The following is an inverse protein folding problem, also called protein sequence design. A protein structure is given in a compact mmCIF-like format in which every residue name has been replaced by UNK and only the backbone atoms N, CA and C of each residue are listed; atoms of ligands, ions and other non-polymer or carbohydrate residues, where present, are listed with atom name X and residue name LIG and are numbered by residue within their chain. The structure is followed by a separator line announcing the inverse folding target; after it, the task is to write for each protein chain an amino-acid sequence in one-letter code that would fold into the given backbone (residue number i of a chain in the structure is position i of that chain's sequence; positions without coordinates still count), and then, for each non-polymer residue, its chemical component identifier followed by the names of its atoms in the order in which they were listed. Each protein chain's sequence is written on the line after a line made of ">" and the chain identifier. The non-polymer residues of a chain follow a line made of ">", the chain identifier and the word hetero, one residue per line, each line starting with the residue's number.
data_IF_481876285419
#
_entry.id   IF_481876285419
#
_cell.length_a   1.000
_cell.length_b   1.000
_cell.length_c   1.000
_cell.angle_alpha   90.00
_cell.angle_beta   90.00
_cell.angle_gamma   90.00
#
_symmetry.space_group_name_H-M   'P 1'
#
loop_
_entity.id
_entity.type
_entity.pdbx_description
1 polymer ?
#
# COMPACT_ATOMS: atom_id res chain seq x y z
N UNK A 1 -11.63 -2.87 32.72
CA UNK A 1 -11.49 -3.12 31.52
C UNK A 1 -9.33 -2.97 32.06
N UNK A 2 -8.82 -4.22 31.46
CA UNK A 2 -8.05 -4.42 31.21
C UNK A 2 -7.51 -5.27 30.15
N UNK A 3 -6.83 -4.29 28.93
CA UNK A 3 -6.09 -5.05 27.77
C UNK A 3 -5.53 -3.51 27.38
N UNK A 4 -3.75 -3.97 27.36
CA UNK A 4 -3.03 -5.22 26.88
C UNK A 4 -1.62 -4.70 27.12
N UNK A 5 -0.73 -5.74 27.95
CA UNK A 5 0.81 -5.59 27.36
C UNK A 5 1.33 -6.60 26.59
N UNK A 6 1.37 -5.60 25.90
CA UNK A 6 2.15 -6.11 24.50
C UNK A 6 4.15 -6.04 24.62
N UNK A 7 3.55 -7.66 25.49
CA UNK A 7 4.87 -7.84 25.89
C UNK A 7 5.75 -8.22 24.48
N UNK A 8 7.06 -7.74 23.88
CA UNK A 8 7.24 -8.97 22.84
C UNK A 8 7.92 -10.11 23.70
N UNK A 9 7.48 -10.74 22.77
CA UNK A 9 7.78 -12.94 23.09
C UNK A 9 8.18 -13.08 21.56
N UNK A 10 8.92 -14.13 21.88
CA UNK A 10 10.20 -15.11 20.87
C UNK A 10 9.09 -16.38 20.29
N UNK A 11 8.42 -16.42 19.40
CA UNK A 11 7.79 -17.63 19.02
C UNK A 11 8.24 -18.17 18.05
N UNK A 12 8.06 -19.71 18.12
CA UNK A 12 8.99 -20.03 17.07
C UNK A 12 7.90 -20.47 15.97
N UNK A 13 8.46 -19.56 14.57
CA UNK A 13 7.69 -19.48 13.46
C UNK A 13 8.48 -20.26 12.31
N UNK A 14 8.12 -21.05 11.68
CA UNK A 14 8.87 -22.05 10.59
C UNK A 14 7.73 -21.38 9.53
N UNK A 15 8.14 -20.63 8.76
CA UNK A 15 7.62 -20.65 7.12
C UNK A 15 5.87 -20.14 7.29
N UNK A 16 5.81 -19.53 8.89
CA UNK A 16 4.51 -18.72 8.94
C UNK A 16 4.66 -17.45 8.98
N UNK A 17 3.73 -16.47 8.77
CA UNK A 17 3.45 -15.27 9.35
C UNK A 17 2.09 -15.28 10.26
N UNK A 18 2.42 -14.18 11.33
CA UNK A 18 0.95 -14.01 12.09
C UNK A 18 0.87 -12.38 12.25
N UNK A 19 -0.43 -12.18 11.44
CA UNK A 19 -0.44 -10.69 11.89
C UNK A 19 -0.52 -10.75 13.02
N UNK A 20 -0.42 -9.58 14.05
CA UNK A 20 -0.96 -9.03 15.35
C UNK A 20 -2.25 -8.73 15.09
N UNK A 21 -2.23 -7.87 14.35
CA UNK A 21 -3.48 -7.04 14.54
C UNK A 21 -4.77 -7.73 14.39
N UNK A 22 -4.81 -8.97 13.63
CA UNK A 22 -5.95 -9.56 13.25
C UNK A 22 -6.19 -11.19 13.57
N UNK A 23 -5.26 -11.79 14.75
CA UNK A 23 -4.65 -12.36 15.50
C UNK A 23 -4.84 -13.81 13.63
N UNK A 24 -4.67 -13.54 12.72
CA UNK A 24 -3.97 -14.54 11.47
C UNK A 24 -2.96 -15.30 11.60
N UNK A 25 -2.88 -16.16 11.47
CA UNK A 25 -2.08 -17.30 11.17
C UNK A 25 -1.91 -18.03 9.64
N UNK A 26 -0.78 -17.20 8.76
CA UNK A 26 -0.81 -17.86 7.27
C UNK A 26 0.38 -18.75 7.09
N UNK A 27 0.62 -19.19 5.94
CA UNK A 27 2.16 -19.27 5.50
C UNK A 27 2.65 -18.10 5.27
N UNK A 28 3.69 -18.20 5.23
CA UNK A 28 4.88 -16.87 4.73
C UNK A 28 5.07 -17.46 3.35
N UNK A 29 5.05 -16.17 2.89
CA UNK A 29 5.59 -16.24 1.02
C UNK A 29 6.96 -16.50 0.86
N UNK A 30 7.78 -16.90 -0.14
CA UNK A 30 8.94 -17.11 -0.15
C UNK A 30 8.97 -15.79 -1.44
N UNK A 31 9.44 -14.69 -0.64
CA UNK A 31 9.46 -13.26 -1.38
C UNK A 31 10.81 -13.42 -2.28
N UNK A 32 11.82 -14.40 -2.08
CA UNK A 32 12.73 -14.66 -3.76
C UNK A 32 12.81 -14.67 -4.83
N UNK A 33 11.53 -15.49 -4.91
CA UNK A 33 11.00 -15.38 -6.18
C UNK A 33 9.62 -14.76 -6.66
N UNK A 34 9.61 -13.83 -7.57
CA UNK A 34 8.34 -13.61 -7.95
C UNK A 34 7.78 -14.04 -9.30
N UNK A 35 6.49 -14.81 -9.61
CA UNK A 35 5.82 -15.01 -10.39
C UNK A 35 4.67 -14.61 -10.82
N UNK A 36 4.22 -14.37 -12.46
CA UNK A 36 3.10 -13.92 -12.62
C UNK A 36 2.02 -14.55 -12.09
N UNK A 37 0.95 -13.94 -11.58
CA UNK A 37 -0.06 -14.08 -10.52
C UNK A 37 -1.36 -14.33 -11.88
N UNK A 38 -1.88 -12.53 -12.29
CA UNK A 38 -2.31 -12.70 -13.16
C UNK A 38 -2.59 -11.70 -14.09
N UNK A 39 -3.72 -11.42 -14.71
CA UNK A 39 -3.62 -10.00 -15.82
C UNK A 39 -5.19 -9.54 -15.69
N UNK A 40 -5.39 -9.11 -14.55
CA UNK A 40 -6.49 -8.92 -13.68
C UNK A 40 -7.58 -7.92 -14.67
N UNK A 41 -6.79 -6.65 -15.27
CA UNK A 41 -7.22 -5.47 -15.18
C UNK A 41 -7.66 -5.24 -16.68
N UNK A 42 -8.20 -4.92 -17.76
CA UNK A 42 -8.06 -4.36 -18.77
C UNK A 42 -7.42 -3.27 -19.43
N UNK A 43 -6.70 -2.60 -18.34
CA UNK A 43 -5.60 -1.76 -18.61
C UNK A 43 -4.05 -2.01 -18.27
N UNK A 44 -3.52 -1.09 -18.95
CA UNK A 44 -2.12 -1.50 -19.10
C UNK A 44 -1.03 -1.37 -17.99
N UNK A 45 -1.92 -0.44 -16.74
CA UNK A 45 -1.08 -0.02 -15.83
C UNK A 45 -1.49 -0.34 -14.42
N UNK A 46 -0.90 -1.18 -13.59
CA UNK A 46 -1.42 -0.81 -12.10
C UNK A 46 -0.54 -0.17 -11.55
N UNK A 47 -1.40 0.90 -10.42
CA UNK A 47 -0.68 1.91 -10.48
C UNK A 47 -0.43 2.22 -9.14
N UNK A 48 -1.24 1.45 -8.26
CA UNK A 48 -0.99 1.59 -6.72
C UNK A 48 -2.12 0.20 -5.98
N UNK A 49 -1.15 0.14 -4.65
CA UNK A 49 -2.23 -1.10 -4.04
C UNK A 49 -1.96 -0.78 -2.63
N UNK A 50 -3.33 -0.90 -1.77
CA UNK A 50 -3.54 -0.74 -0.72
C UNK A 50 -3.95 -1.67 0.42
N UNK A 51 -4.06 -2.13 1.67
CA UNK A 51 -4.14 -2.78 2.53
C UNK A 51 -5.73 -1.71 3.30
N UNK A 52 -6.81 -2.34 2.99
CA UNK A 52 -8.08 -1.63 4.05
C UNK A 52 -8.37 -2.68 4.34
N UNK A 53 -8.51 -2.59 6.14
CA UNK A 53 -9.96 -3.27 6.53
C UNK A 53 -9.28 -5.42 6.08
N UNK A 54 -7.79 -5.30 6.30
CA UNK A 54 -7.39 -6.87 5.71
C UNK A 54 -7.97 -7.19 3.94
N UNK A 55 -7.83 -6.27 3.43
CA UNK A 55 -8.67 -6.47 1.86
C UNK A 55 -7.37 -5.73 1.07
N UNK A 56 -6.69 -6.46 0.08
CA UNK A 56 -5.57 -5.80 -0.70
C UNK A 56 -6.38 -5.97 -1.57
N UNK A 57 -6.25 -3.93 -2.11
CA UNK A 57 -6.72 -3.28 -3.03
C UNK A 57 -5.97 -3.51 -4.50
N UNK A 58 -5.80 -2.88 -5.50
CA UNK A 58 -4.90 -2.85 -6.85
C UNK A 58 -6.34 -1.54 -7.68
N UNK A 59 -5.00 -0.51 -7.98
CA UNK A 59 -5.87 0.32 -8.99
C UNK A 59 -5.59 -0.30 -10.47
N UNK A 60 -5.93 0.26 -10.98
CA UNK A 60 -5.52 0.21 -12.66
C UNK A 60 -6.04 0.80 -13.64
N UNK A 61 -5.32 1.62 -14.35
CA UNK A 61 -5.89 2.64 -15.23
C UNK A 61 -4.67 2.36 -16.78
N UNK A 62 -4.95 3.24 -17.48
CA UNK A 62 -4.15 3.69 -18.98
C UNK A 62 -4.51 2.38 -19.53
N UNK A 63 -4.98 3.04 -21.29
CA UNK A 63 -5.44 2.43 -22.12
C UNK A 63 -4.35 3.26 -23.43
N UNK A 64 -3.36 2.70 -24.08
CA UNK A 64 -1.98 2.90 -24.26
C UNK A 64 -2.89 2.05 -26.19
N UNK A 65 -3.72 1.24 -26.21
CA UNK A 65 -4.07 0.53 -27.26
C UNK A 65 -5.49 1.04 -27.82
N UNK A 66 -6.17 2.14 -27.30
CA UNK A 66 -6.71 3.04 -27.29
C UNK A 66 -6.54 3.93 -28.93
N UNK A 67 -7.62 4.14 -29.63
CA UNK A 67 -7.37 5.02 -30.58
C UNK A 67 -7.24 6.43 -30.04
N UNK A 68 -7.39 6.91 -28.92
CA UNK A 68 -7.29 8.33 -28.19
C UNK A 68 -5.65 8.40 -28.29
N UNK A 69 -4.80 7.52 -28.21
CA UNK A 69 -3.11 7.29 -28.28
C UNK A 69 -3.12 8.51 -29.58
N UNK A 70 -3.28 8.82 -30.54
CA UNK A 70 -3.75 10.14 -31.21
C UNK A 70 -3.68 10.90 -31.14
N UNK A 71 -4.52 11.29 -29.66
CA UNK A 71 -4.43 12.62 -29.07
C UNK A 71 -3.43 13.17 -27.81
N UNK A 72 -2.26 13.72 -27.66
CA UNK A 72 -1.09 13.64 -26.85
C UNK A 72 -1.45 13.15 -25.35
N UNK A 73 -2.40 13.33 -24.82
CA UNK A 73 -2.56 14.36 -23.60
C UNK A 73 -4.23 12.93 -22.81
N UNK A 74 -4.68 12.61 -23.53
CA UNK A 74 -5.77 11.41 -23.08
C UNK A 74 -5.09 10.14 -22.44
N UNK A 75 -4.76 9.47 -21.90
CA UNK A 75 -4.23 8.64 -20.87
C UNK A 75 -4.55 7.64 -20.94
N UNK A 76 -6.29 7.63 -20.39
CA UNK A 76 -7.16 6.34 -20.35
C UNK A 76 -8.39 6.65 -20.62
N UNK A 77 -8.90 5.76 -20.99
CA UNK A 77 -10.77 5.49 -20.45
C UNK A 77 -11.35 5.02 -19.37
N UNK A 78 -10.72 4.99 -18.81
CA UNK A 78 -11.05 4.35 -17.26
C UNK A 78 -10.41 4.10 -16.68
N UNK A 79 -10.50 3.75 -15.43
CA UNK A 79 -9.70 2.91 -14.20
C UNK A 79 -10.78 2.03 -13.68
N UNK A 80 -9.78 0.87 -12.90
CA UNK A 80 -10.24 -0.09 -11.90
C UNK A 80 -9.76 0.12 -10.77
N UNK A 81 -10.59 -0.23 -9.94
CA UNK A 81 -10.30 -0.99 -8.50
C UNK A 81 -10.64 -2.41 -8.67
N UNK A 82 -9.58 -3.58 -8.49
CA UNK A 82 -9.14 -5.02 -7.86
C UNK A 82 -9.58 -5.01 -7.12
N UNK A 83 -10.37 -6.03 -6.23
CA UNK A 83 -9.66 -6.76 -5.09
C UNK A 83 -9.47 -8.08 -5.19
N UNK A 84 -8.41 -8.39 -4.49
CA UNK A 84 -7.83 -9.71 -4.77
C UNK A 84 -8.52 -10.25 -3.80
N UNK A 85 -8.71 -11.83 -3.33
CA UNK A 85 -9.28 -13.04 -2.96
C UNK A 85 -8.53 -13.99 -2.52
N UNK A 86 -7.64 -14.05 -1.12
CA UNK A 86 -6.42 -14.91 -0.81
C UNK A 86 -7.43 -16.15 -0.99
N UNK A 87 -8.58 -16.16 -0.85
CA UNK A 87 -9.56 -17.66 -0.84
C UNK A 87 -9.23 -18.19 -2.22
N UNK A 88 -9.69 -17.55 -2.79
CA UNK A 88 -9.70 -18.58 -4.71
C UNK A 88 -8.62 -17.81 -5.25
N UNK A 89 -7.27 -16.92 -4.91
CA UNK A 89 -6.26 -16.50 -5.82
C UNK A 89 -6.62 -15.99 -6.97
N UNK A 90 -7.35 -15.04 -6.53
CA UNK A 90 -8.16 -14.03 -8.33
C UNK A 90 -8.23 -12.93 -7.38
N UNK A 91 -8.34 -11.94 -8.22
CA UNK A 91 -8.28 -10.17 -8.61
C UNK A 91 -10.39 -10.37 -8.95
N UNK A 92 -10.76 -9.59 -8.44
CA UNK A 92 -12.17 -9.61 -8.53
C UNK A 92 -12.32 -7.28 -9.27
N UNK A 93 -12.69 -7.31 -10.19
CA UNK A 93 -13.48 -6.12 -10.13
C UNK A 93 -14.41 -5.55 -9.13
N UNK A 94 -14.03 -4.58 -7.89
CA UNK A 94 -14.46 -3.88 -7.10
C UNK A 94 -15.46 -2.82 -7.53
N UNK A 95 -15.20 -1.77 -8.16
CA UNK A 95 -15.38 -0.69 -9.20
C UNK A 95 -14.81 -0.47 -10.50
N UNK A 96 -15.31 0.43 -10.96
CA UNK A 96 -14.83 0.71 -12.51
C UNK A 96 -15.45 2.38 -12.38
N UNK A 97 -14.44 3.11 -13.11
CA UNK A 97 -14.58 4.52 -12.88
C UNK A 97 -14.36 4.81 -14.64
N UNK A 98 -15.51 5.26 -15.39
CA UNK A 98 -15.32 5.62 -16.15
C UNK A 98 -14.46 6.76 -16.68
N UNK A 99 -13.84 6.79 -17.92
CA UNK A 99 -13.57 7.85 -18.33
C UNK A 99 -12.60 8.81 -17.92
N UNK A 100 -11.66 8.24 -16.56
CA UNK A 100 -11.12 8.56 -15.44
C UNK A 100 -10.05 7.76 -15.35
N UNK A 101 -9.40 8.52 -14.33
CA UNK A 101 -7.62 7.90 -13.93
C UNK A 101 -7.38 7.51 -12.52
N UNK A 102 -6.80 6.96 -11.68
CA UNK A 102 -6.38 6.72 -10.64
C UNK A 102 -5.32 6.46 -10.67
N UNK A 103 -4.02 7.25 -10.14
CA UNK A 103 -2.75 6.96 -10.06
C UNK A 103 -2.21 7.10 -8.26
N UNK A 104 -3.42 7.33 -7.55
CA UNK A 104 -3.15 6.94 -5.94
C UNK A 104 -4.53 7.13 -5.00
N UNK A 105 -4.10 5.88 -4.03
CA UNK A 105 -5.34 5.21 -3.45
C UNK A 105 -4.79 5.22 -2.04
N UNK A 106 -5.65 6.24 -1.49
CA UNK A 106 -5.29 6.83 0.23
C UNK A 106 -6.12 5.68 1.28
N UNK A 107 -5.32 5.22 2.16
CA UNK A 107 -6.70 4.51 3.75
C UNK A 107 -6.68 5.58 4.65
N UNK A 108 -7.60 6.32 4.78
CA UNK A 108 -7.76 7.42 5.44
C UNK A 108 -8.98 7.31 6.67
N UNK A 109 -8.25 7.38 7.52
CA UNK A 109 -9.06 6.85 8.53
C UNK A 109 -10.10 5.81 8.63
N UNK A 110 -11.33 5.21 7.90
CA UNK A 110 -12.09 4.07 7.86
C UNK A 110 -12.51 3.76 6.74
N UNK A 111 -11.97 4.30 5.99
CA UNK A 111 -12.14 4.99 4.27
C UNK A 111 -11.18 4.36 3.21
N UNK A 112 -11.22 4.20 1.92
CA UNK A 112 -10.10 4.39 1.09
C UNK A 112 -11.16 5.73 -0.31
N UNK A 113 -9.94 6.69 0.13
CA UNK A 113 -10.51 7.98 -1.07
C UNK A 113 -9.74 7.66 -2.28
N UNK A 114 -10.25 7.89 -2.92
CA UNK A 114 -9.57 7.73 -4.13
C UNK A 114 -9.63 9.31 -5.22
N UNK A 115 -8.36 10.33 -5.07
CA UNK A 115 -8.57 11.16 -6.45
C UNK A 115 -8.98 11.07 -7.39
N UNK A 116 -9.80 11.52 -8.09
CA UNK A 116 -9.78 11.70 -9.91
C UNK A 116 -8.89 12.40 -10.66
N UNK A 117 -7.97 11.63 -11.21
CA UNK A 117 -7.60 11.80 -12.23
C UNK A 117 -7.60 12.37 -14.09
N UNK A 118 -7.92 13.22 -14.32
CA UNK A 118 -8.29 13.53 -15.71
C UNK A 118 -9.81 12.96 -15.89
N UNK A 119 -11.10 13.86 -15.88
CA UNK A 119 -12.27 12.68 -16.08
C UNK A 119 -12.06 13.68 -18.17
N UNK A 120 -12.55 13.34 -19.21
CA UNK A 120 -12.55 13.16 -20.75
C UNK A 120 -13.82 14.41 -20.79
N UNK A 121 -15.09 13.90 -19.67
CA UNK A 121 -15.92 14.73 -19.96
C UNK A 121 -16.00 16.36 -18.98
N UNK A 122 -14.92 16.55 -18.65
CA UNK A 122 -14.84 18.13 -18.12
C UNK A 122 -14.97 18.48 -17.25
N UNK A 123 -15.07 17.64 -16.04
CA UNK A 123 -15.16 17.97 -14.60
C UNK A 123 -14.85 16.78 -13.55
N UNK A 124 -13.96 16.95 -13.37
CA UNK A 124 -12.99 15.75 -11.89
C UNK A 124 -12.98 17.42 -10.93
N UNK A 125 -14.24 16.99 -10.06
CA UNK A 125 -14.13 17.35 -8.66
C UNK A 125 -14.41 15.98 -7.81
N UNK A 126 -13.62 15.06 -8.09
CA UNK A 126 -14.15 14.07 -7.36
C UNK A 126 -13.19 13.35 -6.11
N UNK A 127 -13.54 12.96 -5.25
CA UNK A 127 -12.70 12.04 -4.82
C UNK A 127 -13.68 10.77 -3.94
N UNK A 128 -13.62 10.12 -4.89
CA UNK A 128 -14.19 8.59 -4.34
C UNK A 128 -14.45 8.46 -3.08
N UNK A 129 -14.90 7.85 -2.22
CA UNK A 129 -14.61 7.30 -1.01
C UNK A 129 -15.53 5.88 -0.88
N UNK A 130 -15.00 4.93 -0.54
CA UNK A 130 -15.46 3.50 0.13
C UNK A 130 -15.06 3.07 1.38
N UNK A 131 -16.42 2.94 1.90
CA UNK A 131 -16.38 2.58 3.75
C UNK A 131 -16.35 1.16 3.50
N UNK A 132 -15.71 0.40 2.63
CA UNK A 132 -15.60 -0.82 3.00
C UNK A 132 -17.31 -1.94 2.20
N UNK A 133 -17.68 -1.21 2.57
CA UNK A 133 -19.09 -2.11 1.46
C UNK A 133 -19.84 -0.78 0.84
N UNK A 134 -19.67 0.16 0.24
CA UNK A 134 -20.65 0.97 -0.74
C UNK A 134 -19.50 2.27 -0.79
N UNK A 135 -19.85 2.74 -2.57
CA UNK A 135 -18.96 4.02 -2.97
C UNK A 135 -19.91 4.54 -2.85
N UNK A 136 -19.41 6.00 -2.75
CA UNK A 136 -19.73 7.47 -2.63
C UNK A 136 -18.48 8.54 -3.11
N UNK A 137 -19.01 9.56 -3.00
CA UNK A 137 -17.62 10.96 -3.33
C UNK A 137 -18.21 11.81 -2.38
N UNK A 138 -17.16 12.68 -2.00
CA UNK A 138 -17.02 13.85 -1.00
C UNK A 138 -17.62 15.07 -1.97
N UNK A 139 -17.80 16.33 -1.69
CA UNK A 139 -18.62 17.16 -2.18
C UNK A 139 -17.55 17.48 -3.31
N UNK A 140 -18.25 18.21 -3.99
CA UNK A 140 -17.40 18.63 -4.95
C UNK A 140 -16.19 19.80 -5.19
N UNK A 141 -15.09 19.63 -5.72
CA UNK A 141 -13.84 20.82 -5.46
C UNK A 141 -14.28 21.61 -5.92
N UNK A 142 -13.72 23.09 -5.76
CA UNK A 142 -14.44 24.25 -6.28
C UNK A 142 -14.38 24.80 -7.23
N UNK A 143 -13.57 24.19 -8.26
CA UNK A 143 -12.67 24.85 -9.68
C UNK A 143 -13.17 23.24 -10.68
N UNK A 144 -12.59 23.78 -11.59
CA UNK A 144 -13.08 22.77 -12.63
C UNK A 144 -11.38 21.82 -12.91
N UNK A 145 -11.02 20.98 -11.67
CA UNK A 145 -10.25 20.05 -11.82
C UNK A 145 -9.48 19.34 -12.98
N UNK A 146 -8.10 19.20 -12.96
CA UNK A 146 -7.62 18.12 -14.10
C UNK A 146 -6.83 17.16 -13.77
N UNK A 147 -6.62 17.31 -12.44
CA UNK A 147 -5.76 16.37 -11.76
C UNK A 147 -5.84 16.25 -10.42
N UNK A 148 -6.81 15.69 -9.64
CA UNK A 148 -6.40 15.70 -8.18
C UNK A 148 -5.12 14.48 -7.93
N UNK A 149 -4.55 14.73 -7.79
CA UNK A 149 -3.29 13.99 -7.14
C UNK A 149 -3.12 12.87 -5.51
N UNK A 150 -3.63 13.65 -4.90
CA UNK A 150 -3.31 13.02 -3.50
C UNK A 150 -4.45 13.66 -2.40
N UNK A 151 -4.76 12.95 -1.68
CA UNK A 151 -5.66 13.04 -0.22
C UNK A 151 -5.60 12.61 0.68
N UNK A 152 -5.28 13.46 2.07
CA UNK A 152 -5.24 12.31 3.16
C UNK A 152 -5.50 13.60 4.36
N UNK A 153 -5.83 13.22 5.53
CA UNK A 153 -6.16 13.47 6.77
C UNK A 153 -4.73 14.17 7.40
N UNK A 154 -4.78 15.65 7.96
CA UNK A 154 -3.79 16.22 8.59
C UNK A 154 -4.43 16.98 9.94
N UNK A 155 -4.41 16.98 11.17
CA UNK A 155 -4.84 18.00 11.95
C UNK A 155 -6.20 17.90 12.49
N UNK A 156 -6.76 17.02 12.18
CA UNK A 156 -8.28 16.83 11.90
C UNK A 156 -9.45 17.14 10.35
N UNK A 157 -7.98 17.65 9.68
CA UNK A 157 -9.00 17.90 8.53
C UNK A 157 -8.63 17.08 7.05
N UNK A 158 -9.22 16.98 5.88
CA UNK A 158 -9.08 16.32 4.83
C UNK A 158 -8.25 17.62 3.88
N UNK A 159 -6.99 17.04 3.09
CA UNK A 159 -6.42 17.87 2.35
C UNK A 159 -6.20 16.95 0.85
N UNK A 160 -6.44 18.18 -0.36
CA UNK A 160 -6.28 17.29 -1.15
C UNK A 160 -5.35 18.05 -2.38
N UNK A 161 -4.50 17.85 -2.73
CA UNK A 161 -3.60 18.19 -3.71
C UNK A 161 -3.47 18.18 -5.35
N UNK A 162 -3.06 18.32 -6.10
CA UNK A 162 -3.38 18.72 -7.29
C UNK A 162 -2.70 19.58 -8.38
N UNK A 163 -3.35 19.72 -9.50
CA UNK A 163 -3.05 20.82 -10.96
C UNK A 163 -4.65 21.16 -11.54
N UNK A 164 -5.09 22.45 -11.00
CA UNK A 164 -5.98 23.28 -11.20
C UNK A 164 -5.67 24.90 -12.43
N UNK A 165 -7.18 24.51 -12.94
CA UNK A 165 -7.20 26.11 -14.13
C UNK A 165 -8.16 26.82 -13.42
N UNK A 166 -8.26 27.67 -13.87
CA UNK A 166 -8.96 29.41 -13.36
C UNK A 166 -10.08 29.17 -14.98
N UNK A 167 -9.33 29.01 -15.57
CA UNK A 167 -10.27 28.76 -17.07
C UNK A 167 -10.50 27.20 -17.68
N UNK A 168 -11.77 27.09 -18.40
CA UNK A 168 -12.05 25.93 -18.89
C UNK A 168 -10.89 25.81 -20.36
N UNK A 169 -10.56 24.11 -20.71
CA UNK A 169 -9.34 24.54 -21.59
C UNK A 169 -9.61 24.90 -22.91
N UNK A 170 -10.91 25.28 -23.31
CA UNK A 170 -11.37 25.63 -24.91
C UNK A 170 -10.16 25.00 -25.43
N UNK A 171 -9.80 25.25 -26.92
CA UNK A 171 -9.46 24.47 -28.17
C UNK A 171 -7.37 24.72 -28.02
N UNK A 172 -7.03 24.92 -26.45
CA UNK A 172 -5.44 25.18 -27.02
C UNK A 172 -5.04 23.91 -26.58
N UNK A 173 -3.66 23.87 -27.34
CA UNK A 173 -3.23 22.36 -27.49
C UNK A 173 -1.92 22.49 -26.34
N UNK A 174 -2.10 23.64 -25.73
CA UNK A 174 -1.13 23.88 -24.27
C UNK A 174 -1.99 23.23 -22.90
N UNK A 175 -3.06 22.69 -23.29
CA UNK A 175 -4.24 22.55 -21.85
C UNK A 175 -3.31 21.81 -20.78
N UNK A 176 -2.54 21.26 -20.89
CA UNK A 176 -1.79 20.92 -19.79
C UNK A 176 -1.00 21.61 -18.73
N UNK A 177 -0.88 22.66 -19.01
CA UNK A 177 -0.63 23.96 -17.93
C UNK A 177 -1.69 24.16 -17.10
N UNK A 178 -1.81 23.39 -16.09
CA UNK A 178 -2.54 24.10 -14.67
C UNK A 178 -1.90 24.81 -13.13
N UNK A 179 -2.46 25.16 -12.42
CA UNK A 179 -1.36 25.45 -11.22
C UNK A 179 -1.32 24.78 -10.39
N UNK A 180 -0.46 24.09 -9.61
CA UNK A 180 -0.46 23.36 -8.31
C UNK A 180 -1.36 24.37 -6.97
N UNK A 181 -2.22 23.04 -6.67
CA UNK A 181 -3.25 23.86 -5.45
C UNK A 181 -3.14 22.92 -4.62
N UNK A 182 -3.60 23.22 -3.42
CA UNK A 182 -3.87 22.53 -1.97
C UNK A 182 -5.25 22.96 -1.74
N UNK A 183 -6.03 22.21 -1.07
CA UNK A 183 -8.07 22.55 -0.75
C UNK A 183 -7.55 22.01 0.35
N UNK A 184 -8.43 22.86 1.41
CA UNK A 184 -8.68 21.77 2.60
C UNK A 184 -9.82 21.67 3.31
N UNK A 185 -10.59 20.31 3.82
CA UNK A 185 -12.15 20.65 4.34
C UNK A 185 -11.70 20.08 5.66
N UNK A 186 -12.44 20.89 6.40
CA UNK A 186 -13.19 20.92 8.10
C UNK A 186 -14.07 20.14 8.13
N UNK A 187 -14.72 20.04 7.28
CA UNK A 187 -16.16 19.27 7.36
C UNK A 187 -16.43 17.44 6.67
N UNK A 188 -14.98 16.90 6.76
CA UNK A 188 -15.32 15.15 5.77
C UNK A 188 -15.51 15.65 4.55
N UNK A 189 -14.60 16.59 3.90
CA UNK A 189 -14.93 16.61 2.32
C UNK A 189 -16.21 17.19 1.52
N UNK A 190 -17.26 17.91 3.00
CA UNK A 190 -18.52 18.62 1.85
C UNK A 190 -18.30 20.06 1.47
N UNK A 191 -17.12 20.90 1.86
CA UNK A 191 -16.24 21.91 1.71
C UNK A 191 -15.20 21.95 1.92
N UNK A 192 -15.02 22.66 -0.04
CA UNK A 192 -12.93 22.76 0.14
C UNK A 192 -12.89 24.71 0.07
N UNK A 193 -11.47 24.75 0.82
CA UNK A 193 -11.51 26.04 0.86
C UNK A 193 -9.64 25.95 0.02
N UNK A 194 -9.35 26.61 -0.80
CA UNK A 194 -7.73 27.01 -1.30
C UNK A 194 -7.23 27.46 -0.40
N UNK A 195 -6.12 26.53 0.22
CA UNK A 195 -5.17 27.14 1.07
C UNK A 195 -3.94 27.51 0.40
N UNK A 196 -3.68 26.82 -0.81
CA UNK A 196 -2.28 26.85 -1.68
C UNK A 196 -2.38 26.98 -2.93
N UNK A 197 -1.33 27.79 -3.43
CA UNK A 197 -1.56 28.07 -5.36
C UNK A 197 0.20 28.28 -5.08
N UNK A 198 0.68 27.26 -6.05
CA UNK A 198 1.94 28.05 -6.92
C UNK A 198 2.30 29.11 -7.80
N UNK A 199 2.80 29.74 -7.63
CA UNK A 199 2.95 30.83 -8.34
C UNK A 199 2.89 30.72 -9.50
N UNK A 200 3.65 29.52 -9.72
CA UNK A 200 3.91 29.40 -11.54
C UNK A 200 3.05 28.33 -12.00
N UNK A 201 2.95 27.98 -13.40
CA UNK A 201 2.12 26.26 -13.50
C UNK A 201 3.23 25.78 -13.23
N UNK A 202 2.43 24.52 -12.37
CA UNK A 202 2.88 23.19 -11.55
C UNK A 202 1.79 22.11 -11.25
N UNK A 203 2.02 21.32 -10.43
CA UNK A 203 1.29 20.14 -9.86
C UNK A 203 1.68 20.25 -8.54
N UNK A 204 1.04 19.71 -7.52
CA UNK A 204 1.14 19.11 -6.11
C UNK A 204 0.80 17.79 -6.81
N UNK A 205 1.73 17.00 -6.10
CA UNK A 205 1.56 15.58 -6.71
C UNK A 205 1.63 14.08 -5.70
N UNK A 206 1.84 14.66 -4.45
CA UNK A 206 1.58 14.18 -3.03
C UNK A 206 2.06 14.78 -1.75
N UNK A 207 1.54 14.02 -0.92
CA UNK A 207 1.46 15.17 0.54
C UNK A 207 1.46 14.03 1.38
N UNK A 208 2.50 14.54 2.67
CA UNK A 208 2.77 13.53 3.90
C UNK A 208 2.59 14.47 5.49
N UNK A 209 1.97 13.85 6.49
CA UNK A 209 2.25 14.53 7.35
C UNK A 209 3.80 13.74 8.48
N UNK A 210 4.15 14.69 8.55
CA UNK A 210 5.45 14.53 9.67
C UNK A 210 5.76 15.21 10.66
N UNK A 211 5.76 14.87 11.47
CA UNK A 211 6.39 16.01 13.15
C UNK A 211 5.15 17.00 13.18
N UNK A 212 3.72 16.61 12.71
CA UNK A 212 2.73 17.69 13.19
C UNK A 212 2.75 18.76 11.84
N UNK A 213 3.58 18.81 10.48
CA UNK A 213 3.41 19.36 9.71
C UNK A 213 3.42 18.74 8.26
N UNK A 214 2.18 19.31 7.57
CA UNK A 214 1.99 18.62 6.23
C UNK A 214 2.68 19.13 5.20
N UNK A 215 3.59 18.28 4.78
CA UNK A 215 4.61 18.07 3.48
C UNK A 215 3.63 18.06 2.15
N UNK A 216 4.64 18.55 1.19
CA UNK A 216 4.34 18.34 -0.35
C UNK A 216 5.43 18.47 -1.21
N UNK A 217 5.51 17.69 -2.21
CA UNK A 217 5.84 17.89 -3.66
C UNK A 217 5.44 18.78 -4.25
N UNK A 218 5.87 19.87 -5.14
CA UNK A 218 5.45 20.25 -6.23
C UNK A 218 6.39 19.71 -7.44
N UNK A 219 5.77 19.37 -8.86
CA UNK A 219 6.42 19.31 -9.26
C UNK A 219 7.37 20.16 -10.08
N UNK A 220 8.97 19.97 -9.69
CA UNK A 220 10.10 20.29 -10.78
C UNK A 220 10.53 21.34 -9.86
N UNK A 221 10.72 21.70 -9.13
CA UNK A 221 10.64 23.00 -8.18
C UNK A 221 11.19 23.19 -6.63
N UNK A 222 10.18 22.54 -6.27
CA UNK A 222 10.01 23.21 -4.45
C UNK A 222 9.42 21.68 -3.57
N UNK A 223 9.64 21.58 -2.85
CA UNK A 223 9.63 21.01 -1.53
C UNK A 223 8.48 21.78 -0.15
N UNK A 224 7.43 22.14 -0.15
CA UNK A 224 6.88 23.05 0.69
C UNK A 224 6.24 21.96 2.09
N UNK A 225 6.27 22.97 3.29
CA UNK A 225 5.38 22.49 4.38
C UNK A 225 4.72 23.52 5.11
N UNK A 226 3.69 23.37 5.66
CA UNK A 226 2.15 23.65 5.96
C UNK A 226 2.25 23.48 7.33
N UNK A 227 2.76 24.41 8.32
CA UNK A 227 2.58 24.63 9.82
C UNK A 227 1.00 24.78 10.45
N UNK A 228 -0.63 24.67 9.52
CA UNK A 228 -1.18 24.90 10.00
C UNK A 228 -1.94 26.47 10.03
N UNK A 229 -1.03 27.37 9.39
CA UNK A 229 -1.37 28.92 9.61
C UNK A 229 -0.69 29.32 7.91
N UNK A 230 0.62 29.07 7.59
CA UNK A 230 1.51 29.23 6.62
C UNK A 230 2.31 28.56 6.10
N UNK A 231 2.37 28.08 4.28
CA UNK A 231 2.86 27.27 4.10
C UNK A 231 4.53 28.11 3.71
N UNK A 232 5.79 27.25 4.11
CA UNK A 232 6.84 27.55 3.78
C UNK A 232 7.62 26.65 2.61
N UNK A 233 8.32 27.18 1.88
CA UNK A 233 8.93 26.48 1.02
C UNK A 233 10.58 26.08 1.57
N UNK A 234 11.21 24.58 1.97
CA UNK A 234 11.61 23.82 2.16
C UNK A 234 12.77 23.80 0.32
N UNK A 235 14.14 24.19 0.87
CA UNK A 235 15.29 24.03 -0.17
C UNK A 235 15.62 22.64 -0.12
N UNK A 236 15.36 22.08 -1.85
CA UNK A 236 15.88 20.39 -2.06
C UNK A 236 17.62 20.60 -1.92
N UNK A 237 18.38 21.22 -1.34
CA UNK A 237 19.76 21.06 -1.13
C UNK A 237 20.52 19.62 -0.69
N UNK A 238 21.25 19.19 -1.55
CA UNK A 238 21.73 17.93 -1.84
C UNK A 238 23.02 18.09 -1.10
N UNK A 239 23.79 17.91 -0.20
CA UNK A 239 25.20 17.73 -0.22
C UNK A 239 25.94 16.21 -0.05
N UNK A 240 26.92 15.60 -0.77
CA UNK A 240 27.36 16.73 -2.16
C UNK A 240 26.39 16.98 -2.92
N UNK A 241 26.40 17.37 -3.73
CA UNK A 241 25.53 18.08 -4.91
C UNK A 241 25.47 16.92 -5.85
N UNK A 242 24.63 15.97 -6.15
CA UNK A 242 24.43 15.02 -7.21
C UNK A 242 24.79 15.18 -8.64
N UNK A 243 24.93 14.16 -9.15
CA UNK A 243 25.69 14.21 -10.24
C UNK A 243 24.25 14.43 -11.37
N UNK A 244 22.95 14.37 -10.81
CA UNK A 244 21.98 15.01 -11.40
C UNK A 244 21.19 15.40 -10.42
N UNK A 245 20.54 16.72 -11.42
CA UNK A 245 20.03 17.81 -10.39
C UNK A 245 18.88 17.02 -9.51
N UNK A 246 18.51 17.26 -8.64
CA UNK A 246 17.40 16.90 -8.11
C UNK A 246 15.97 17.43 -8.21
N UNK A 247 15.00 15.97 -9.15
CA UNK A 247 13.68 16.30 -9.06
C UNK A 247 12.88 15.32 -8.62
N UNK A 248 12.40 15.90 -7.55
CA UNK A 248 11.44 15.40 -6.44
C UNK A 248 9.82 15.55 -7.02
N UNK A 249 9.92 15.93 -8.59
CA UNK A 249 8.89 15.86 -9.35
C UNK A 249 7.70 15.06 -9.86
N UNK A 250 8.17 13.73 -9.39
CA UNK A 250 7.39 12.54 -9.51
C UNK A 250 7.08 11.80 -8.45
N UNK A 251 8.00 12.41 -7.28
CA UNK A 251 8.05 11.25 -5.86
C UNK A 251 6.78 10.86 -5.22
N UNK A 252 6.60 9.68 -5.08
CA UNK A 252 5.76 9.17 -4.16
C UNK A 252 6.86 9.60 -2.50
N UNK A 253 6.00 10.04 -1.70
CA UNK A 253 6.54 10.99 0.01
C UNK A 253 6.02 9.65 0.86
N UNK A 254 6.58 9.37 1.52
CA UNK A 254 6.31 8.34 2.69
C UNK A 254 6.81 8.68 3.72
N UNK A 255 6.16 8.51 4.89
CA UNK A 255 7.08 9.12 6.37
C UNK A 255 7.54 7.17 6.88
N UNK A 256 8.96 7.24 7.46
CA UNK A 256 9.42 5.92 7.49
C UNK A 256 10.86 6.07 8.15
N UNK A 257 10.91 5.12 9.24
CA UNK A 257 12.10 5.76 10.54
C UNK A 257 12.55 6.86 10.73
N UNK A 258 11.24 7.94 10.78
CA UNK A 258 11.49 9.02 11.43
C UNK A 258 12.03 10.05 10.31
N UNK A 259 11.61 10.17 9.22
CA UNK A 259 11.78 10.59 7.73
C UNK A 259 10.81 10.43 6.80
N UNK A 260 10.90 12.05 6.23
CA UNK A 260 10.40 11.69 4.90
C UNK A 260 11.01 11.27 4.11
N UNK A 261 10.53 9.57 3.25
CA UNK A 261 11.32 9.25 2.38
C UNK A 261 10.53 9.69 0.61
N UNK A 262 11.14 10.28 -0.20
CA UNK A 262 10.88 10.87 -1.68
C UNK A 262 11.53 9.83 -2.21
N UNK A 263 10.89 9.10 -3.32
CA UNK A 263 11.39 8.37 -4.28
C UNK A 263 11.90 9.19 -6.11
N UNK A 264 12.40 8.50 -6.42
CA UNK A 264 12.56 8.75 -8.02
C UNK A 264 13.11 6.98 -8.95
N UNK A 265 12.79 7.07 -9.65
CA UNK A 265 13.00 5.90 -10.83
C UNK A 265 14.65 5.76 -10.39
N UNK A 266 15.78 7.02 -10.35
CA UNK A 266 17.21 7.16 -10.59
C UNK A 266 17.82 7.11 -9.66
N UNK A 267 16.96 8.10 -8.11
CA UNK A 267 17.02 8.42 -6.64
C UNK A 267 16.35 8.16 -5.93
N UNK A 268 16.75 7.88 -4.18
CA UNK A 268 16.00 8.26 -3.39
C UNK A 268 16.26 8.79 -2.51
N UNK A 269 15.64 9.88 -1.82
CA UNK A 269 16.08 11.42 -0.97
C UNK A 269 15.23 10.99 0.38
N UNK A 270 16.22 11.21 1.21
CA UNK A 270 15.63 11.82 3.01
C UNK A 270 15.62 12.73 3.48
N UNK A 271 14.48 13.02 4.10
CA UNK A 271 14.71 14.19 4.55
C UNK A 271 14.40 13.87 6.37
N UNK A 272 15.53 14.41 6.57
CA UNK A 272 15.14 14.22 8.26
C UNK A 272 14.81 15.22 9.28
N UNK A 273 14.17 15.96 8.60
CA UNK A 273 12.98 17.81 9.19
C UNK A 273 14.07 18.80 9.24
N UNK A 274 15.02 18.63 8.87
CA UNK A 274 16.12 19.72 8.83
C UNK A 274 17.03 20.09 7.03
N UNK A 275 17.34 18.24 6.75
CA UNK A 275 18.14 18.48 5.30
C UNK A 275 17.97 16.92 4.66
N UNK A 276 18.18 17.76 3.06
CA UNK A 276 18.10 16.35 2.34
C UNK A 276 19.24 15.51 1.88
N UNK A 277 18.67 14.11 1.96
CA UNK A 277 19.86 13.56 1.35
C UNK A 277 19.62 12.55 0.58
N UNK A 278 20.47 12.34 -0.50
CA UNK A 278 20.18 11.22 -1.91
C UNK A 278 21.55 10.32 -1.87
N UNK A 279 20.35 9.33 -2.25
CA UNK A 279 20.91 7.85 -2.61
C UNK A 279 20.67 7.24 -3.48
N UNK A 280 21.41 5.72 -3.85
CA UNK A 280 21.29 5.17 -5.14
C UNK A 280 20.80 3.72 -4.85
N UNK A 281 20.27 2.59 -5.51
CA UNK A 281 19.67 3.08 -6.62
C UNK A 281 18.22 3.78 -6.42
N UNK A 282 17.63 4.23 -7.15
CA UNK A 282 15.97 4.79 -6.53
C UNK A 282 14.82 3.78 -6.98
N UNK A 283 13.71 3.79 -6.86
CA UNK A 283 12.75 3.48 -6.80
C UNK A 283 11.90 3.75 -7.67
N UNK A 284 10.81 2.85 -7.94
CA UNK A 284 9.56 3.26 -8.75
C UNK A 284 8.01 3.21 -7.65
N UNK A 285 8.34 2.62 -6.43
CA UNK A 285 7.37 2.68 -5.39
C UNK A 285 7.65 2.08 -4.38
N UNK A 286 6.90 2.58 -3.60
CA UNK A 286 7.35 2.11 -2.07
C UNK A 286 6.27 1.46 -0.97
N UNK A 287 6.23 0.50 0.11
CA UNK A 287 4.83 -0.27 0.31
C UNK A 287 5.85 -0.29 1.90
N UNK A 288 5.15 0.50 3.10
CA UNK A 288 5.69 0.16 4.56
C UNK A 288 4.33 -1.07 4.75
N UNK A 289 5.12 -1.76 5.43
CA UNK A 289 4.81 -3.14 6.45
C UNK A 289 5.06 -3.27 7.91
N UNK A 290 4.67 -2.73 8.82
CA UNK A 290 5.05 -2.39 9.97
C UNK A 290 6.34 -1.72 10.28
N UNK A 291 7.42 -2.16 10.66
CA UNK A 291 8.93 -1.82 10.36
C UNK A 291 9.90 -2.09 9.32
N UNK A 292 9.07 -2.53 8.46
CA UNK A 292 9.78 -2.68 7.37
C UNK A 292 9.23 -1.68 6.18
N UNK A 293 10.67 -1.62 5.15
CA UNK A 293 9.76 -0.32 3.93
C UNK A 293 10.63 -1.17 3.37
N UNK A 294 9.74 -1.70 1.89
CA UNK A 294 9.66 -2.67 0.50
C UNK A 294 9.59 -1.11 -0.34
N UNK A 295 10.74 -1.13 -1.24
CA UNK A 295 10.77 -0.36 -2.29
C UNK A 295 10.80 -1.33 -3.80
N UNK A 296 10.14 -0.99 -4.68
CA UNK A 296 9.95 -1.73 -5.72
C UNK A 296 11.26 -0.76 -7.04
N UNK A 297 12.07 -1.46 -7.50
CA UNK A 297 12.95 -0.68 -8.92
C UNK A 297 12.60 -1.55 -10.06
N UNK A 298 13.06 -0.83 -11.32
CA UNK A 298 12.94 -0.11 -12.81
C UNK A 298 13.45 -1.74 -12.52
N UNK A 299 14.58 -2.47 -12.79
CA UNK A 299 15.06 -3.69 -13.03
C UNK A 299 13.74 -4.79 -12.36
N UNK A 300 12.96 -4.57 -11.72
CA UNK A 300 11.71 -5.20 -11.02
C UNK A 300 12.33 -5.98 -10.25
N UNK A 301 13.70 -6.09 -9.28
CA UNK A 301 14.02 -6.26 -7.78
C UNK A 301 12.71 -5.54 -6.83
N UNK A 302 12.57 -6.41 -5.54
CA UNK A 302 12.34 -5.77 -4.72
C UNK A 302 13.58 -5.44 -3.37
N UNK A 303 13.57 -4.42 -3.25
CA UNK A 303 14.40 -4.35 -2.04
C UNK A 303 13.59 -3.68 -0.56
N UNK A 304 14.23 -4.44 0.63
CA UNK A 304 13.50 -3.99 1.88
C UNK A 304 14.72 -3.32 2.88
N UNK A 305 14.06 -2.40 3.85
CA UNK A 305 14.97 -1.46 4.44
C UNK A 305 14.07 -1.22 6.15
N UNK A 306 14.94 -1.09 7.04
CA UNK A 306 14.17 -0.89 8.81
C UNK A 306 14.75 0.48 8.78
N UNK A 307 15.71 1.26 8.26
CA UNK A 307 16.30 2.29 8.60
C UNK A 307 16.04 3.32 7.16
N UNK A 308 15.56 2.82 6.58
CA UNK A 308 15.60 3.61 4.98
C UNK A 308 17.27 4.10 4.50
N UNK A 309 18.21 3.72 5.03
CA UNK A 309 19.32 4.02 4.79
C UNK A 309 19.83 2.19 4.12
N UNK A 310 19.90 1.43 4.94
CA UNK A 310 20.63 0.05 4.66
C UNK A 310 19.09 -0.93 3.71
N UNK A 311 19.52 -1.03 2.59
CA UNK A 311 18.35 -1.81 1.33
C UNK A 311 19.24 -3.12 1.20
N UNK A 312 18.64 -4.19 1.63
CA UNK A 312 18.62 -5.50 1.26
C UNK A 312 17.78 -5.88 0.42
N UNK A 313 18.62 -6.55 -1.08
CA UNK A 313 17.68 -7.08 -1.94
C UNK A 313 16.87 -8.34 -1.59
N UNK A 314 15.28 -8.66 -1.88
CA UNK A 314 14.65 -9.59 -1.07
C UNK A 314 14.84 -10.16 -1.73
N UNK A 315 14.05 -10.02 -3.38
CA UNK A 315 14.06 -10.85 -4.57
C UNK A 315 15.36 -11.38 -5.23
N UNK A 316 15.70 -12.83 -5.15
CA UNK A 316 16.35 -13.14 -5.99
C UNK A 316 15.87 -12.73 -7.61
N UNK A 317 14.96 -13.55 -7.91
CA UNK A 317 14.18 -14.07 -9.38
C UNK A 317 13.22 -12.57 -9.28
N UNK A 318 13.43 -11.02 -9.67
CA UNK A 318 12.31 -10.31 -9.65
C UNK A 318 11.46 -10.33 -10.76
N UNK A 319 10.45 -9.40 -10.99
CA UNK A 319 9.86 -9.43 -12.16
C UNK A 319 10.69 -9.00 -13.63
N UNK A 320 10.50 -9.56 -14.68
CA UNK A 320 11.13 -8.62 -15.83
C UNK A 320 10.96 -7.26 -16.13
N UNK A 321 12.27 -6.63 -16.48
CA UNK A 321 12.40 -5.12 -16.45
C UNK A 321 12.02 -4.85 -17.28
N UNK A 322 11.52 -5.28 -18.68
CA UNK A 322 11.04 -4.73 -19.88
C UNK A 322 9.69 -4.63 -19.37
N UNK A 323 8.52 -5.15 -18.07
CA UNK A 323 7.25 -4.91 -17.59
C UNK A 323 7.36 -3.45 -16.88
N UNK A 324 8.46 -2.39 -17.07
CA UNK A 324 8.86 -1.03 -16.53
C UNK A 324 9.53 -0.72 -17.47
N UNK A 325 9.63 -1.26 -18.59
CA UNK A 325 10.92 -0.19 -20.25
C UNK A 325 9.59 -0.05 -21.19
N UNK A 326 8.38 -0.11 -21.11
CA UNK A 326 7.56 0.17 -21.85
C UNK A 326 7.45 1.79 -22.39
N UNK A 327 8.43 2.23 -23.18
CA UNK A 327 8.19 3.55 -23.69
C UNK A 327 7.11 3.37 -24.59
N UNK A 328 6.14 4.60 -24.29
CA UNK A 328 4.69 4.00 -25.36
C UNK A 328 5.66 4.70 -26.61
N UNK A 329 4.94 4.44 -27.76
CA UNK A 329 5.29 4.47 -29.04
C UNK A 329 5.89 5.97 -29.33
N UNK A 330 5.61 6.96 -28.50
CA UNK A 330 5.53 8.50 -28.99
C UNK A 330 6.41 8.76 -27.40
N UNK A 331 7.79 8.38 -27.04
CA UNK A 331 8.58 8.37 -26.30
C UNK A 331 8.04 8.92 -24.67
N UNK A 332 7.30 8.44 -24.14
CA UNK A 332 6.33 8.96 -23.03
C UNK A 332 6.79 7.38 -21.80
N UNK A 333 7.80 7.22 -21.07
CA UNK A 333 7.61 6.41 -20.50
C UNK A 333 7.15 6.62 -18.91
N UNK A 334 5.65 5.19 -18.67
CA UNK A 334 5.51 5.80 -17.82
C UNK A 334 5.92 4.19 -16.57
N UNK A 335 6.92 4.72 -16.30
CA UNK A 335 7.71 4.04 -15.31
C UNK A 335 6.82 3.84 -14.33
N UNK A 336 5.62 3.03 -13.71
CA UNK A 336 4.71 3.14 -13.09
C UNK A 336 4.54 1.36 -13.03
N UNK A 337 4.20 1.57 -11.26
CA UNK A 337 4.05 -0.04 -10.80
C UNK A 337 3.67 0.30 -9.28
N UNK A 338 3.33 -1.00 -8.99
CA UNK A 338 3.16 -1.29 -7.13
C UNK A 338 3.61 -1.79 -6.41
N UNK A 339 4.00 -2.02 -5.41
CA UNK A 339 4.67 -3.04 -4.75
C UNK A 339 3.48 -2.79 -3.30
N UNK A 340 3.08 -4.52 -2.72
CA UNK A 340 2.25 -4.16 -1.45
C UNK A 340 2.82 -5.63 -0.73
N UNK A 341 2.62 -5.76 0.69
CA UNK A 341 2.51 -6.81 1.62
C UNK A 341 1.12 -7.03 2.02
N UNK A 342 0.81 -8.13 1.69
CA UNK A 342 -0.22 -8.41 2.07
C UNK A 342 -0.41 -10.22 2.50
N UNK A 343 -0.55 -10.08 4.15
CA UNK A 343 -0.95 -11.45 4.88
C UNK A 343 0.62 -12.43 4.54
N UNK A 344 1.85 -11.25 4.73
CA UNK A 344 2.95 -12.18 4.07
C UNK A 344 3.57 -12.50 2.98
N UNK A 345 2.52 -12.25 1.88
CA UNK A 345 2.90 -12.36 0.53
C UNK A 345 3.04 -10.93 -0.22
N UNK A 346 4.39 -11.40 -1.33
CA UNK A 346 5.05 -9.92 -1.18
C UNK A 346 3.99 -9.94 -2.91
N UNK A 347 3.54 -8.64 -3.79
CA UNK A 347 2.96 -8.65 -4.62
C UNK A 347 3.54 -7.07 -5.76
N UNK A 348 3.56 -7.36 -6.49
CA UNK A 348 3.95 -6.63 -7.87
C UNK A 348 3.11 -6.19 -9.00
N UNK A 349 2.48 -5.04 -8.98
CA UNK A 349 1.72 -4.22 -10.14
C UNK A 349 2.79 -3.49 -11.23
N UNK A 350 2.37 -3.78 -12.64
CA UNK A 350 3.47 -3.50 -13.53
C UNK A 350 3.01 -2.77 -14.64
N UNK A 351 3.45 -1.76 -15.56
CA UNK A 351 3.35 -0.81 -16.37
C UNK A 351 3.06 -1.04 -17.70
N UNK A 352 3.56 -2.16 -18.59
CA UNK A 352 3.45 -2.46 -19.74
C UNK A 352 2.46 -2.96 -20.30
N UNK A 353 1.68 -3.80 -19.11
CA UNK A 353 0.42 -4.89 -19.38
C UNK A 353 -0.12 -5.16 -18.26
N UNK A 354 -0.39 -4.22 -17.12
CA UNK A 354 -1.34 -4.44 -16.34
C UNK A 354 -0.94 -5.87 -14.95
N UNK A 355 0.06 -6.47 -15.34
CA UNK A 355 0.24 -7.42 -15.13
C UNK A 355 0.76 -7.33 -13.42
N UNK A 356 0.02 -8.62 -12.62
CA UNK A 356 0.61 -8.27 -11.16
C UNK A 356 1.42 -9.80 -11.24
N UNK A 357 2.33 -10.06 -10.26
CA UNK A 357 3.65 -10.50 -9.75
C UNK A 357 3.20 -10.63 -8.71
N UNK A 358 3.51 -12.52 -8.01
CA UNK A 358 3.09 -12.30 -6.45
C UNK A 358 4.30 -13.35 -5.85
N UNK A 359 4.46 -13.64 -4.89
CA UNK A 359 5.74 -14.16 -4.37
C UNK A 359 4.34 -15.91 -3.87
N UNK A 360 5.08 -17.17 -4.41
CA UNK A 360 4.51 -18.27 -3.97
C UNK A 360 4.73 -18.41 -2.46
N UNK A 361 3.65 -19.12 -1.79
CA UNK A 361 3.50 -19.48 -0.34
C UNK A 361 4.46 -21.01 -0.34
N UNK A 362 5.20 -20.63 0.74
CA UNK A 362 6.10 -22.38 1.01
C UNK A 362 4.73 -23.27 0.87
N UNK A 363 5.42 -24.60 0.69
CA UNK A 363 4.29 -26.14 0.43
C UNK A 363 4.05 -26.34 2.23
N UNK A 364 5.11 -25.71 3.26
CA UNK A 364 4.39 -26.38 4.70
C UNK A 364 5.17 -25.51 5.18
N UNK A 365 4.79 -24.97 6.64
CA UNK A 365 5.36 -24.08 7.61
C UNK A 365 4.47 -24.46 9.14
N UNK A 366 4.93 -24.10 10.30
CA UNK A 366 4.30 -24.59 11.23
C UNK A 366 4.49 -23.16 12.51
N UNK A 367 3.15 -22.93 13.03
CA UNK A 367 3.32 -22.09 13.67
C UNK A 367 2.96 -22.38 15.26
N UNK A 368 3.57 -21.85 16.39
CA UNK A 368 3.53 -22.15 17.69
C UNK A 368 3.38 -20.98 18.45
N UNK A 369 2.10 -21.10 18.98
CA UNK A 369 1.51 -20.64 19.98
C UNK A 369 2.90 -19.65 21.07
N UNK A 370 2.76 -18.74 21.87
CA UNK A 370 3.32 -18.83 23.09
C UNK A 370 2.50 -19.99 24.09
N UNK A 371 3.19 -20.72 25.19
CA UNK A 371 1.98 -20.96 26.61
C UNK A 371 1.66 -19.54 27.13
N UNK A 372 0.21 -20.19 27.50
CA UNK A 372 -0.97 -19.17 28.08
C UNK A 372 -1.26 -20.06 29.36
N UNK A 373 -1.39 -18.81 30.69
CA UNK A 373 -1.72 -19.40 31.73
C UNK A 373 -2.93 -19.50 31.48
N UNK A 374 -4.07 -20.54 31.45
CA UNK A 374 -5.37 -20.64 31.55
C UNK A 374 -6.06 -21.83 32.17
N UNK A 375 -6.41 -21.93 32.72
CA UNK A 375 -7.07 -23.01 33.83
C UNK A 375 -8.02 -23.58 32.87
N UNK A 376 -7.78 -24.85 32.21
CA UNK A 376 -9.05 -25.34 31.48
C UNK A 376 -9.65 -26.83 32.31
N UNK A 377 -9.17 -26.86 33.35
CA UNK A 377 -10.07 -27.97 34.25
C UNK A 377 -11.25 -26.83 34.76
N UNK A 378 -11.65 -26.06 34.71
CA UNK A 378 -13.16 -25.73 34.45
C UNK A 378 -13.94 -25.58 33.45
N UNK A 379 -13.84 -25.90 32.64
CA UNK A 379 -14.56 -26.45 31.13
C UNK A 379 -13.83 -25.58 30.06
N UNK A 380 -12.77 -24.92 30.19
CA UNK A 380 -12.03 -23.87 28.91
C UNK A 380 -11.72 -24.58 27.68
N UNK A 381 -11.79 -24.36 26.66
CA UNK A 381 -11.83 -24.78 25.31
C UNK A 381 -11.77 -23.71 24.19
N UNK A 382 -10.46 -24.46 23.58
CA UNK A 382 -9.82 -23.87 21.99
C UNK A 382 -10.73 -23.59 21.22
N UNK A 383 -10.77 -22.64 20.24
CA UNK A 383 -11.76 -22.23 19.22
C UNK A 383 -11.13 -21.44 18.92
N UNK A 384 -11.40 -21.69 17.24
CA UNK A 384 -10.51 -21.10 15.89
C UNK A 384 -11.72 -21.29 14.91
N UNK A 385 -11.37 -20.15 13.84
CA UNK A 385 -11.95 -19.93 12.79
C UNK A 385 -11.20 -20.27 11.99
N UNK A 386 -11.68 -20.95 10.48
CA UNK A 386 -10.24 -20.64 9.51
C UNK A 386 -10.57 -21.08 7.85
N UNK A 387 -9.88 -20.12 7.30
CA UNK A 387 -10.48 -20.51 6.16
C UNK A 387 -9.23 -21.48 5.35
N UNK A 388 -10.00 -22.70 4.49
CA UNK A 388 -8.88 -23.55 3.98
C UNK A 388 -9.43 -23.85 2.85
N UNK A 389 -8.57 -23.38 1.59
CA UNK A 389 -8.55 -23.21 -0.14
C UNK A 389 -8.51 -24.59 -0.35
N UNK A 390 -9.30 -25.06 -1.56
CA UNK A 390 -9.23 -26.60 -1.59
C UNK A 390 -7.71 -26.35 -2.30
N UNK A 391 -7.33 -27.50 -1.82
CA UNK A 391 -5.81 -28.45 -1.81
C UNK A 391 -4.82 -27.44 -0.93
N UNK A 392 -5.60 -27.20 0.19
CA UNK A 392 -4.70 -26.94 1.00
C UNK A 392 -4.87 -27.41 2.29
N UNK A 393 -4.50 -27.29 3.28
CA UNK A 393 -4.11 -28.17 4.74
C UNK A 393 -4.10 -27.16 5.97
N UNK A 394 -5.03 -27.31 7.07
CA UNK A 394 -5.15 -26.59 8.41
C UNK A 394 -4.74 -27.65 9.27
N UNK A 395 -4.09 -28.05 10.40
CA UNK A 395 -3.84 -28.90 11.35
C UNK A 395 -3.58 -28.27 12.76
N UNK A 396 -4.77 -27.94 13.74
CA UNK A 396 -4.41 -27.31 14.74
C UNK A 396 -4.22 -28.59 15.65
N UNK A 397 -3.28 -28.29 16.86
CA UNK A 397 -3.02 -29.04 17.88
C UNK A 397 -2.84 -28.34 19.03
N UNK A 398 -3.20 -29.34 20.02
CA UNK A 398 -2.64 -28.29 21.63
C UNK A 398 -2.21 -29.37 23.01
N UNK A 399 -1.39 -28.59 23.24
CA UNK A 399 -0.66 -29.25 24.44
C UNK A 399 -1.27 -28.55 25.55
N UNK A 400 -1.53 -29.37 26.84
CA UNK A 400 -1.49 -28.76 28.03
C UNK A 400 -1.05 -29.87 29.39
N UNK A 401 -0.71 -28.72 30.14
CA UNK A 401 -0.18 -29.44 31.75
C UNK A 401 -0.04 -28.22 32.74
N UNK A 402 -0.01 -28.71 33.67
CA UNK A 402 -0.31 -27.97 35.25
C UNK A 402 0.99 -27.40 35.66
N UNK A 403 2.47 -27.23 35.09
CA UNK A 403 3.29 -26.12 35.09
C UNK A 403 4.23 -25.82 33.43
N UNK A 404 5.19 -24.45 33.82
CA UNK A 404 5.33 -24.52 32.28
C UNK A 404 6.54 -25.52 31.90
N UNK A 405 7.18 -25.62 32.70
CA UNK A 405 7.53 -27.49 32.56
C UNK A 405 7.70 -28.69 31.73
N UNK A 406 6.56 -28.71 32.52
CA UNK A 406 5.59 -30.00 32.07
C UNK A 406 4.66 -29.37 30.78
N UNK A 407 5.03 -28.52 30.28
CA UNK A 407 4.23 -28.05 29.19
C UNK A 407 5.70 -28.60 27.90
N UNK A 408 6.41 -28.20 27.90
CA UNK A 408 7.78 -28.09 27.29
C UNK A 408 7.46 -30.00 26.59
N UNK A 409 7.01 -30.55 27.75
CA UNK A 409 7.63 -32.17 27.74
C UNK A 409 6.31 -32.57 26.82
N UNK A 410 4.87 -31.78 27.24
CA UNK A 410 3.50 -32.32 27.11
C UNK A 410 3.27 -32.61 25.50
N UNK A 411 2.93 -33.75 24.94
CA UNK A 411 2.68 -34.35 23.86
C UNK A 411 1.46 -33.23 23.06
N UNK A 412 2.08 -33.26 22.19
CA UNK A 412 0.87 -32.51 20.66
C UNK A 412 -0.28 -33.30 20.91
N UNK A 413 -1.74 -32.86 21.06
CA UNK A 413 -2.86 -33.44 20.65
C UNK A 413 -3.90 -32.83 19.53
N UNK A 414 -5.08 -33.72 19.45
CA UNK A 414 -5.72 -33.06 18.06
C UNK A 414 -6.54 -31.98 19.40
N UNK A 415 -7.10 -31.18 19.00
CA UNK A 415 -8.23 -30.37 19.79
C UNK A 415 -9.61 -30.84 19.76
N UNK A 416 -10.08 -30.63 21.50
CA UNK A 416 -9.65 -29.72 22.19
C UNK A 416 -8.94 -30.88 23.43
N UNK A 417 -7.82 -29.84 24.03
CA UNK A 417 -7.30 -30.31 25.27
C UNK A 417 -7.89 -30.52 26.65
N UNK A 418 -7.82 -31.03 27.36
CA UNK A 418 -7.67 -31.73 28.49
C UNK A 418 -7.15 -30.64 29.37
N UNK A 419 -7.67 -29.93 30.52
CA UNK A 419 -7.87 -30.51 32.06
C UNK A 419 -6.81 -29.73 33.04
N UNK A 420 -5.96 -28.65 31.94
CA UNK A 420 -4.72 -28.03 32.96
C UNK A 420 -4.58 -26.47 32.67
N UNK A 421 -3.78 -26.27 33.95
CA UNK A 421 -3.40 -25.16 34.35
C UNK A 421 -2.52 -23.86 33.17
N UNK A 422 -1.45 -24.92 32.44
CA UNK A 422 -0.85 -24.08 31.04
C UNK A 422 -1.29 -24.86 29.61
N UNK A 423 -1.43 -23.78 28.77
CA UNK A 423 -1.87 -24.16 27.85
C UNK A 423 -1.08 -23.80 26.18
N UNK A 424 -0.93 -24.80 25.02
CA UNK A 424 -0.30 -23.95 23.71
C UNK A 424 -0.35 -24.73 22.99
N UNK A 425 -1.14 -24.67 21.85
CA UNK A 425 -1.22 -24.39 20.41
C UNK A 425 -0.57 -24.33 19.44
N UNK A 426 -0.70 -25.28 18.35
CA UNK A 426 0.03 -25.24 17.37
C UNK A 426 -0.78 -25.71 15.93
N UNK A 427 -0.65 -24.72 15.03
CA UNK A 427 -1.02 -24.87 13.58
C UNK A 427 0.06 -25.18 12.63
N UNK A 428 0.15 -26.74 12.02
CA UNK A 428 0.88 -27.40 11.06
C UNK A 428 -0.62 -26.82 9.58
N UNK A 429 0.01 -25.97 8.24
CA UNK A 429 -0.13 -25.47 8.07
C UNK A 429 0.33 -26.21 6.12
N UNK A 430 -0.48 -26.08 5.37
CA UNK A 430 0.50 -26.68 3.81
C UNK A 430 -0.70 -26.11 2.79
N UNK A 431 0.70 -25.32 1.54
CA UNK A 431 0.08 -24.62 0.41
C UNK A 431 0.63 -25.41 -0.45
N UNK A 432 -0.81 -24.81 -2.15
CA UNK A 432 -0.51 -25.67 -2.93
C UNK A 432 0.54 -24.61 -3.59
N UNK A 433 1.27 -23.25 -2.86
CA UNK A 433 2.17 -23.37 -4.32
C UNK A 433 1.78 -21.59 -4.28
N UNK A 434 -0.24 -21.25 -4.05
CA UNK A 434 -0.81 -20.26 -4.34
C UNK A 434 -1.35 -19.60 -3.24
N UNK A 435 -2.21 -20.88 -3.00
CA UNK A 435 -3.20 -20.48 -1.79
C UNK A 435 -2.66 -20.95 -0.41
N UNK A 436 -2.76 -20.25 0.87
CA UNK A 436 -2.59 -20.80 1.98
C UNK A 436 -3.65 -20.66 3.30
N UNK A 437 -4.39 -22.20 3.63
CA UNK A 437 -4.78 -21.93 4.26
C UNK A 437 -4.73 -20.56 5.89
N UNK A 438 -5.58 -19.71 6.33
CA UNK A 438 -5.46 -18.76 6.97
C UNK A 438 -6.39 -19.40 8.75
N UNK A 439 -5.69 -19.55 9.61
CA UNK A 439 -6.33 -19.56 11.22
C UNK A 439 -6.85 -18.45 11.64
N UNK A 440 -7.26 -18.14 11.90
CA UNK A 440 -8.20 -16.80 12.34
C UNK A 440 -9.07 -16.97 13.90
N UNK A 441 -8.93 -16.00 14.55
CA UNK A 441 -9.52 -16.28 15.96
C UNK A 441 -9.39 -17.49 16.61
N UNK A 442 -8.14 -17.62 17.06
CA UNK A 442 -7.39 -18.89 17.45
C UNK A 442 -7.31 -18.47 19.00
N UNK A 443 -8.88 -18.93 20.12
CA UNK A 443 -8.70 -17.99 21.43
C UNK A 443 -9.14 -19.20 21.65
N UNK A 444 -8.54 -19.22 23.65
CA UNK A 444 -8.68 -20.19 24.94
C UNK A 444 -9.46 -19.75 25.26
N UNK A 445 -11.11 -20.06 25.30
CA UNK A 445 -12.13 -19.19 26.10
C UNK A 445 -11.68 -20.27 27.84
N UNK A 446 -11.84 -19.79 28.62
CA UNK A 446 -12.13 -19.92 30.17
C UNK A 446 -13.42 -20.09 30.02
N UNK A 447 -14.32 -21.41 30.77
CA UNK A 447 -15.37 -21.53 31.26
C UNK A 447 -16.11 -19.80 31.69
#
# INVERSE_FOLDING_TARGET
>A
MAFLAALLFIQESDRTHFDQSSGEVTLAADPSRLAEHSRPTKWHVVTDMVVFRGRLLASACYDFDSEWFLKPWAYSNGAQILEYSPESDEWKLLHEMAESMVLNVRVVDDRVLIPEFFPLNGRSRLVHAFDGKEWGTLGLLPAQNWHVMDVLRFGGALYVSGSWRDESPGDDPRWWKGYGRVFRSADDGRTWTEIHRTKENGRVLDMVEFRGRLYANEIGKQFIAWDGKKWEEIPVRLEPKPPVEPKLGSAHLMVFADRIVAINSALYYLFDGKKWTSHTPGYVDLWREGKTLYGLRDDGHVCATRDAVAWERVTKEGVPAKEFARMAEKGRPLHRGAVAVHRGRLFVGTGAEGRIYAAPYHGKGRFVSKPQEIDLSKGGRLTWDAVVPKGTSLKVRVRSAESMEALDRAAWADAPAKGHRWVQWRADLASDGKRTPVARNVRIAGP
#
